data_IF_706099904588
#
_entry.id   IF_706099904588
#
_cell.length_a   1.000
_cell.length_b   1.000
_cell.length_c   1.000
_cell.angle_alpha   90.00
_cell.angle_beta   90.00
_cell.angle_gamma   90.00
#
_symmetry.space_group_name_H-M   'P 1'
#
loop_
_entity.id
_entity.type
_entity.pdbx_description
1 polymer ?
#
# COMPACT_ATOMS: atom_id res chain seq x y z
N UNK A 1 -27.79 58.56 8.21
CA UNK A 1 -27.03 58.53 6.91
C UNK A 1 -25.81 59.07 7.96
N UNK A 2 -24.71 58.15 8.18
CA UNK A 2 -23.33 58.68 8.73
C UNK A 2 -22.44 57.68 7.49
N UNK A 3 -21.66 58.77 6.51
CA UNK A 3 -20.26 58.56 5.72
C UNK A 3 -19.44 59.06 6.56
N UNK A 4 -18.50 57.81 6.86
CA UNK A 4 -16.93 57.90 6.93
C UNK A 4 -16.22 57.91 5.84
N UNK A 5 -15.43 59.22 5.94
CA UNK A 5 -13.91 59.42 4.44
C UNK A 5 -13.15 59.30 5.27
N UNK A 6 -11.87 58.11 5.38
CA UNK A 6 -10.61 58.05 5.70
C UNK A 6 -9.70 58.69 4.60
N UNK A 7 -9.25 59.49 4.63
CA UNK A 7 -8.06 60.11 3.39
C UNK A 7 -6.73 59.58 4.35
N UNK A 8 -6.15 58.40 3.51
CA UNK A 8 -4.69 58.21 3.75
C UNK A 8 -3.88 58.08 2.14
N UNK A 9 -2.69 59.27 2.61
CA UNK A 9 -2.38 59.51 1.46
C UNK A 9 -1.32 58.47 0.92
N UNK A 10 -0.68 57.65 -0.19
CA UNK A 10 0.05 56.24 -0.78
C UNK A 10 1.92 56.44 -0.43
N UNK A 11 2.01 57.82 -0.14
CA UNK A 11 3.69 57.76 0.19
C UNK A 11 4.46 57.03 1.39
N UNK A 12 3.45 56.31 2.44
CA UNK A 12 4.02 56.02 3.50
C UNK A 12 4.01 54.73 3.84
N UNK A 13 4.20 53.85 2.89
CA UNK A 13 4.60 52.54 2.69
C UNK A 13 5.86 52.01 2.25
N UNK A 14 6.71 52.58 2.25
CA UNK A 14 8.10 51.98 1.74
C UNK A 14 9.34 52.89 2.69
N UNK A 15 9.68 52.87 3.48
CA UNK A 15 10.89 52.85 4.37
C UNK A 15 10.66 52.12 6.21
N UNK A 16 11.29 51.11 6.26
CA UNK A 16 11.57 50.43 7.77
C UNK A 16 11.76 49.03 6.93
N UNK A 17 13.17 48.64 7.13
CA UNK A 17 14.14 48.64 7.26
C UNK A 17 14.78 47.62 6.39
N UNK A 18 16.07 48.26 5.74
CA UNK A 18 17.41 47.65 5.35
C UNK A 18 18.57 48.56 5.47
N UNK A 19 19.38 48.02 6.25
CA UNK A 19 20.92 48.42 6.50
C UNK A 19 21.19 48.42 8.08
N UNK A 20 22.15 47.08 8.20
CA UNK A 20 23.31 46.24 7.73
C UNK A 20 23.68 45.51 8.55
N UNK A 21 24.24 44.34 8.58
CA UNK A 21 25.62 43.67 9.11
C UNK A 21 25.96 44.12 10.32
N UNK A 22 25.76 42.43 10.95
CA UNK A 22 27.17 42.53 11.89
C UNK A 22 26.13 41.26 13.20
N UNK A 23 26.96 40.44 13.63
CA UNK A 23 26.58 39.78 15.01
C UNK A 23 25.46 39.13 15.60
N UNK A 24 25.19 37.62 14.97
CA UNK A 24 25.16 37.13 16.04
C UNK A 24 24.80 35.56 15.54
N UNK A 25 25.49 34.28 15.12
CA UNK A 25 25.23 32.87 14.93
C UNK A 25 24.25 32.54 16.39
N UNK A 26 22.74 32.41 16.33
CA UNK A 26 22.05 31.62 17.11
C UNK A 26 21.37 30.37 16.11
N UNK A 27 22.34 29.48 15.60
CA UNK A 27 21.37 28.37 15.01
C UNK A 27 19.97 27.98 15.17
N UNK A 28 19.15 28.73 14.38
CA UNK A 28 17.62 27.88 13.99
C UNK A 28 18.25 26.64 13.23
N UNK A 29 18.44 25.83 14.30
CA UNK A 29 18.75 24.27 13.61
C UNK A 29 17.28 23.52 13.69
N UNK A 30 17.17 24.09 11.89
CA UNK A 30 16.20 23.34 10.83
C UNK A 30 16.41 21.68 10.80
N UNK A 31 16.02 21.21 11.80
CA UNK A 31 15.98 19.51 11.28
C UNK A 31 14.83 19.14 10.41
N UNK A 32 15.29 19.17 9.19
CA UNK A 32 15.37 18.43 8.25
C UNK A 32 14.74 16.83 8.84
N UNK A 33 13.33 16.93 9.14
CA UNK A 33 13.24 15.60 9.59
C UNK A 33 13.47 14.70 8.10
N UNK A 34 14.08 14.24 8.39
CA UNK A 34 14.25 12.75 7.05
C UNK A 34 12.67 11.75 7.81
N UNK A 35 12.33 11.68 6.80
CA UNK A 35 11.24 10.67 7.10
C UNK A 35 11.65 9.29 8.19
N UNK A 36 11.00 9.58 9.37
CA UNK A 36 11.93 8.23 10.05
C UNK A 36 11.32 6.99 9.16
N UNK A 37 12.06 5.90 9.07
CA UNK A 37 12.03 4.57 8.43
C UNK A 37 11.55 4.12 9.53
N UNK A 38 10.15 3.98 9.28
CA UNK A 38 8.99 2.98 9.60
C UNK A 38 9.86 1.67 9.44
N UNK A 39 10.17 0.73 10.55
CA UNK A 39 10.83 -0.18 10.94
C UNK A 39 9.74 -0.75 10.09
N UNK A 40 9.89 -1.66 8.77
CA UNK A 40 8.49 -3.19 8.45
C UNK A 40 8.95 -4.00 9.27
N UNK A 41 8.46 -3.76 10.34
CA UNK A 41 8.32 -5.27 11.09
C UNK A 41 7.89 -6.53 10.07
N UNK A 42 8.53 -6.91 9.48
CA UNK A 42 8.62 -7.97 8.49
C UNK A 42 8.68 -9.23 9.57
N UNK A 43 7.44 -9.92 10.11
CA UNK A 43 7.87 -11.08 10.94
C UNK A 43 8.48 -12.58 9.80
N UNK A 44 9.07 -12.94 10.68
CA UNK A 44 10.29 -14.07 10.30
C UNK A 44 9.14 -14.57 9.36
N UNK A 45 9.50 -14.47 7.63
CA UNK A 45 9.01 -15.57 6.75
C UNK A 45 9.89 -16.69 7.12
N UNK A 46 9.51 -17.80 7.00
CA UNK A 46 9.86 -19.38 6.71
C UNK A 46 10.82 -19.40 5.53
N UNK A 47 11.58 -19.70 5.25
CA UNK A 47 12.50 -19.91 4.08
C UNK A 47 11.77 -20.75 3.72
N UNK A 48 10.84 -20.23 2.49
CA UNK A 48 10.24 -21.24 1.52
C UNK A 48 11.03 -21.78 0.61
N UNK A 49 10.56 -23.35 0.26
CA UNK A 49 11.60 -23.84 -0.72
C UNK A 49 11.09 -24.03 -2.45
N UNK A 50 10.21 -22.47 -2.96
CA UNK A 50 9.92 -22.15 -3.81
C UNK A 50 10.41 -20.62 -3.92
N UNK A 51 10.23 -20.12 -5.59
CA UNK A 51 10.35 -18.86 -5.35
C UNK A 51 8.94 -18.21 -5.49
N UNK A 52 9.71 -17.82 -4.02
CA UNK A 52 8.82 -17.06 -3.41
C UNK A 52 9.07 -15.34 -3.61
N UNK A 53 7.89 -14.95 -4.01
CA UNK A 53 7.66 -13.26 -4.76
C UNK A 53 7.06 -12.19 -3.65
N UNK A 54 7.97 -11.65 -2.76
CA UNK A 54 7.58 -10.17 -1.87
C UNK A 54 7.34 -9.70 -3.20
N UNK A 55 5.60 -8.42 -2.93
CA UNK A 55 5.46 -7.39 -3.90
C UNK A 55 4.99 -6.19 -2.46
N UNK A 56 6.33 -5.24 -2.87
CA UNK A 56 5.95 -3.71 -1.57
C UNK A 56 4.90 -3.33 -2.33
N UNK A 57 3.93 -3.06 -1.19
CA UNK A 57 2.62 -2.09 -2.33
C UNK A 57 2.69 -0.61 -1.84
N UNK A 58 2.37 0.76 -1.64
CA UNK A 58 2.04 2.26 -1.15
C UNK A 58 0.70 2.62 -2.00
N UNK A 59 -0.28 2.49 -1.32
CA UNK A 59 -1.75 3.29 -1.88
C UNK A 59 -1.82 4.55 -0.76
N UNK A 60 -3.20 5.48 -1.75
CA UNK A 60 -3.26 6.67 -1.12
C UNK A 60 -4.73 6.43 -0.83
N UNK A 61 -5.52 6.59 0.55
CA UNK A 61 -6.68 6.61 1.23
C UNK A 61 -7.34 7.17 0.45
N UNK A 62 -8.52 7.16 -0.89
CA UNK A 62 -9.50 8.07 -1.37
C UNK A 62 -10.75 7.63 -0.79
N UNK A 63 -11.11 6.71 -0.44
CA UNK A 63 -12.41 6.86 0.53
C UNK A 63 -12.58 5.95 1.64
N UNK A 64 -13.26 6.52 2.47
CA UNK A 64 -13.42 5.84 3.81
C UNK A 64 -15.13 5.57 3.91
N UNK A 65 -15.67 4.13 4.88
CA UNK A 65 -17.02 4.47 4.87
C UNK A 65 -17.00 3.31 6.12
N UNK A 66 -17.38 3.80 7.13
CA UNK A 66 -17.26 3.57 8.37
C UNK A 66 -18.36 4.09 9.42
N UNK A 67 -20.12 3.69 9.15
CA UNK A 67 -20.89 4.83 9.98
C UNK A 67 -21.33 4.11 11.39
N UNK A 68 -20.15 3.07 11.70
CA UNK A 68 -20.22 2.75 13.29
C UNK A 68 -19.26 3.63 14.23
N UNK A 69 -18.32 3.84 13.08
CA UNK A 69 -16.78 4.36 13.79
C UNK A 69 -16.50 2.97 14.15
N UNK A 70 -16.04 2.05 13.58
CA UNK A 70 -15.37 1.16 14.19
C UNK A 70 -13.98 1.07 13.82
N UNK A 71 -13.65 1.74 13.16
CA UNK A 71 -11.94 2.83 13.07
C UNK A 71 -12.06 3.82 13.82
N UNK A 72 -13.00 3.96 14.36
CA UNK A 72 -12.77 5.01 16.05
C UNK A 72 -12.30 6.29 14.78
N UNK A 73 -12.17 6.90 13.34
CA UNK A 73 -11.60 8.14 12.59
C UNK A 73 -10.15 7.40 12.31
N UNK A 74 -9.45 6.43 12.82
CA UNK A 74 -7.95 5.90 12.69
C UNK A 74 -7.74 6.44 11.46
N UNK A 75 -8.43 6.24 10.16
CA UNK A 75 -8.03 6.09 9.25
C UNK A 75 -8.91 7.66 8.21
N UNK A 76 -8.03 8.37 7.44
CA UNK A 76 -8.97 9.21 6.83
C UNK A 76 -8.57 9.26 5.44
N UNK A 77 -8.95 10.11 4.45
CA UNK A 77 -9.09 10.35 3.11
C UNK A 77 -7.65 11.09 2.93
N UNK A 78 -6.80 10.31 2.29
CA UNK A 78 -5.13 11.30 2.21
C UNK A 78 -4.31 10.23 2.92
N UNK A 79 -4.24 9.57 3.89
CA UNK A 79 -3.56 8.50 4.67
C UNK A 79 -3.00 8.13 3.22
N UNK A 80 -1.52 7.40 3.96
CA UNK A 80 -1.10 6.48 3.12
C UNK A 80 -0.95 4.94 4.10
N UNK A 81 -1.22 3.58 2.53
CA UNK A 81 -1.23 2.54 3.01
C UNK A 81 0.25 2.43 2.79
N UNK A 82 0.85 1.33 3.20
CA UNK A 82 2.49 0.79 3.20
C UNK A 82 2.10 -0.78 3.36
N UNK A 83 2.44 -1.74 2.58
CA UNK A 83 2.51 -3.10 2.63
C UNK A 83 2.87 -3.60 1.67
N UNK A 84 2.43 -5.05 2.15
CA UNK A 84 3.01 -6.33 0.35
C UNK A 84 1.68 -7.19 0.95
N UNK A 85 2.33 -8.27 -0.53
CA UNK A 85 1.83 -9.10 -0.29
C UNK A 85 2.86 -10.77 -0.65
N UNK A 86 2.58 -12.05 -0.38
CA UNK A 86 3.82 -12.76 -0.24
C UNK A 86 3.05 -14.12 -1.39
N UNK A 87 3.39 -14.86 -2.08
CA UNK A 87 3.01 -15.76 -2.93
C UNK A 87 4.28 -16.72 -3.83
N UNK A 88 4.34 -17.84 -3.85
CA UNK A 88 4.72 -18.74 -5.10
C UNK A 88 4.49 -18.45 -5.89
N UNK A 89 5.45 -17.78 -7.25
CA UNK A 89 5.27 -17.60 -8.17
C UNK A 89 4.98 -19.31 -9.13
N UNK A 90 5.35 -20.55 -8.59
CA UNK A 90 5.31 -21.29 -9.37
C UNK A 90 4.26 -22.24 -8.87
N UNK A 91 3.37 -21.55 -7.98
CA UNK A 91 1.80 -21.98 -7.50
C UNK A 91 1.05 -22.55 -9.03
N UNK A 92 1.07 -23.80 -8.68
CA UNK A 92 -0.11 -24.54 -10.50
C UNK A 92 -1.49 -23.64 -10.38
N UNK A 93 -1.90 -23.56 -11.47
CA UNK A 93 -3.44 -22.84 -12.20
C UNK A 93 -4.44 -24.11 -11.81
N UNK A 94 -4.99 -23.62 -10.54
CA UNK A 94 -6.47 -24.28 -10.40
C UNK A 94 -7.79 -23.76 -11.21
N UNK A 95 -7.49 -22.82 -12.37
CA UNK A 95 -8.69 -22.29 -13.04
C UNK A 95 -8.06 -23.35 -14.82
N UNK A 96 -9.45 -24.10 -15.39
CA UNK A 96 -9.73 -24.72 -16.79
C UNK A 96 -9.62 -23.78 -17.90
N UNK A 97 -9.96 -22.84 -17.97
CA UNK A 97 -10.12 -21.85 -18.81
C UNK A 97 -8.86 -20.81 -19.42
N UNK A 98 -8.11 -21.12 -20.47
CA UNK A 98 -6.89 -20.69 -21.14
C UNK A 98 -6.60 -19.66 -20.63
N UNK A 99 -7.70 -18.26 -20.59
CA UNK A 99 -8.18 -17.27 -20.49
C UNK A 99 -7.80 -16.77 -19.02
N UNK A 100 -7.48 -17.84 -18.22
CA UNK A 100 -7.84 -16.94 -16.90
C UNK A 100 -7.31 -18.20 -15.77
N UNK A 101 -5.86 -17.00 -14.83
CA UNK A 101 -5.66 -18.00 -14.20
C UNK A 101 -5.59 -18.18 -13.14
N UNK A 102 -6.23 -18.65 -12.11
CA UNK A 102 -5.87 -18.78 -10.74
C UNK A 102 -5.19 -19.65 -9.95
N UNK A 103 -4.45 -18.96 -8.83
CA UNK A 103 -3.95 -19.39 -8.02
C UNK A 103 -4.39 -19.14 -6.45
N UNK A 104 -4.16 -20.38 -5.96
CA UNK A 104 -5.09 -20.48 -4.72
C UNK A 104 -3.62 -21.15 -3.60
N UNK A 105 -3.19 -19.78 -2.43
CA UNK A 105 -2.58 -19.77 -1.69
C UNK A 105 -3.48 -20.24 -0.13
N UNK A 106 -3.04 -21.51 0.60
CA UNK A 106 -3.84 -21.77 1.79
C UNK A 106 -2.86 -22.54 2.63
N UNK A 107 -1.45 -22.13 2.74
CA UNK A 107 -0.05 -22.29 3.76
C UNK A 107 0.56 -21.42 4.14
N UNK A 108 0.84 -21.48 5.36
CA UNK A 108 1.83 -20.46 5.45
C UNK A 108 2.91 -20.45 4.60
N UNK A 109 3.82 -19.46 4.22
CA UNK A 109 4.13 -17.77 5.04
C UNK A 109 3.05 -17.05 4.00
N UNK A 110 1.76 -17.29 2.83
CA UNK A 110 1.79 -16.58 2.21
C UNK A 110 0.42 -15.89 2.65
N UNK A 111 0.24 -14.56 2.28
CA UNK A 111 -0.62 -13.71 2.47
C UNK A 111 -0.32 -12.06 2.32
N UNK A 112 -1.30 -11.26 3.08
CA UNK A 112 -1.25 -9.59 2.76
C UNK A 112 -1.06 -9.37 3.84
N UNK A 113 -0.52 -8.18 4.19
CA UNK A 113 -0.06 -7.14 5.20
C UNK A 113 -0.40 -6.13 4.72
N UNK A 114 -1.22 -5.03 5.38
CA UNK A 114 -1.42 -3.28 4.90
C UNK A 114 -1.35 -2.83 6.21
N UNK A 115 -0.54 -1.80 6.33
CA UNK A 115 -0.40 -1.13 7.46
C UNK A 115 -0.88 0.80 7.11
N UNK A 116 -1.71 1.14 7.82
CA UNK A 116 -2.27 2.39 7.48
C UNK A 116 -1.97 3.07 9.13
N UNK A 117 -1.88 4.21 9.47
CA UNK A 117 -1.44 4.86 10.58
C UNK A 117 -1.06 3.51 11.84
N UNK A 118 -1.62 3.52 12.96
CA UNK A 118 -1.34 2.46 14.20
C UNK A 118 -2.29 1.28 13.50
N UNK A 119 -3.02 0.61 12.52
CA UNK A 119 -3.30 -0.16 12.10
C UNK A 119 -3.21 -1.46 11.19
N UNK A 120 -3.18 -2.50 11.58
CA UNK A 120 -2.32 -3.53 10.45
C UNK A 120 -3.54 -4.46 10.02
N UNK A 121 -3.74 -4.60 8.56
CA UNK A 121 -4.61 -5.43 8.33
C UNK A 121 -3.95 -6.56 7.89
N UNK A 122 -4.04 -7.82 8.27
CA UNK A 122 -3.32 -8.99 7.80
C UNK A 122 -3.61 -10.17 7.83
N UNK A 123 -3.17 -11.18 6.78
CA UNK A 123 -4.20 -12.60 6.61
C UNK A 123 -3.61 -13.28 8.18
N UNK A 124 -4.38 -14.26 7.93
CA UNK A 124 -4.38 -15.04 9.37
C UNK A 124 -3.81 -16.52 9.05
N UNK A 125 -2.42 -16.34 9.42
CA UNK A 125 -1.15 -17.05 9.13
C UNK A 125 -1.62 -18.69 9.41
N UNK A 126 -2.17 -18.73 10.59
CA UNK A 126 -2.82 -19.75 10.71
C UNK A 126 -4.16 -20.84 9.80
N UNK A 127 -4.65 -19.69 9.36
CA UNK A 127 -5.50 -20.49 8.01
C UNK A 127 -5.72 -19.83 6.95
N UNK A 128 -4.36 -19.94 6.10
CA UNK A 128 -4.06 -18.62 4.88
C UNK A 128 -5.41 -19.18 3.57
N UNK A 129 -6.15 -18.11 3.29
CA UNK A 129 -6.94 -17.94 2.30
C UNK A 129 -6.62 -16.91 1.44
N UNK A 130 -5.77 -17.05 0.45
CA UNK A 130 -5.32 -15.92 -0.39
C UNK A 130 -5.34 -16.77 -2.06
N UNK A 131 -5.87 -15.63 -2.72
CA UNK A 131 -5.89 -16.05 -3.99
C UNK A 131 -5.19 -15.23 -5.17
N UNK A 132 -4.38 -15.29 -6.05
CA UNK A 132 -4.38 -14.44 -7.30
C UNK A 132 -5.33 -14.83 -8.40
N UNK A 133 -5.83 -14.03 -8.98
CA UNK A 133 -6.62 -14.15 -10.55
C UNK A 133 -6.03 -13.25 -11.16
N UNK A 134 -5.65 -14.08 -12.45
CA UNK A 134 -5.05 -13.33 -13.77
C UNK A 134 -6.53 -13.79 -14.81
N UNK A 135 -6.67 -12.72 -15.76
CA UNK A 135 -7.18 -13.00 -16.99
C UNK A 135 -6.70 -11.67 -17.69
N UNK A 136 -6.62 -12.52 -18.91
CA UNK A 136 -5.81 -12.23 -20.17
C UNK A 136 -6.78 -12.40 -21.10
N UNK A 137 -6.96 -10.64 -21.41
CA UNK A 137 -7.92 -11.12 -22.61
C UNK A 137 -8.99 -11.38 -23.08
N UNK A 138 -9.67 -11.91 -21.69
CA UNK A 138 -10.79 -13.26 -22.23
C UNK A 138 -12.22 -12.96 -22.60
N UNK A 139 -12.95 -13.66 -23.13
CA UNK A 139 -13.62 -13.74 -24.13
C UNK A 139 -14.85 -12.58 -23.95
N UNK A 140 -15.16 -12.32 -22.39
CA UNK A 140 -16.34 -11.45 -22.08
C UNK A 140 -15.93 -9.69 -22.17
N UNK A 141 -15.25 -9.28 -22.49
CA UNK A 141 -14.31 -8.13 -22.53
C UNK A 141 -13.35 -8.47 -22.94
N UNK A 142 -12.65 -7.03 -23.88
CA UNK A 142 -10.82 -7.82 -23.98
C UNK A 142 -10.40 -6.61 -23.05
N UNK A 143 -10.11 -7.31 -21.72
CA UNK A 143 -9.03 -6.24 -20.64
C UNK A 143 -8.83 -7.51 -20.37
N UNK A 144 -7.60 -7.33 -19.62
CA UNK A 144 -6.36 -7.80 -18.60
C UNK A 144 -7.14 -7.02 -17.03
N UNK A 145 -6.87 -8.13 -16.13
CA UNK A 145 -6.92 -8.18 -14.88
C UNK A 145 -6.55 -8.76 -13.99
N UNK A 146 -5.54 -8.13 -13.14
CA UNK A 146 -4.72 -8.62 -12.04
C UNK A 146 -5.59 -8.30 -10.52
N UNK A 147 -5.82 -9.66 -9.97
CA UNK A 147 -6.30 -9.98 -8.67
C UNK A 147 -5.75 -10.31 -7.41
N UNK A 148 -5.19 -9.85 -6.72
CA UNK A 148 -5.47 -10.51 -5.36
C UNK A 148 -5.96 -10.04 -4.16
N UNK A 149 -6.47 -11.37 -3.24
CA UNK A 149 -7.54 -11.30 -2.48
C UNK A 149 -6.96 -12.17 -1.39
N UNK A 150 -7.11 -11.32 0.13
CA UNK A 150 -7.05 -12.42 1.09
C UNK A 150 -8.57 -12.39 1.78
N UNK A 151 -8.80 -13.86 1.75
CA UNK A 151 -10.20 -13.48 2.55
C UNK A 151 -10.20 -14.36 4.13
N UNK A 152 -9.13 -14.08 4.34
CA UNK A 152 -8.74 -15.07 5.86
C UNK A 152 -8.37 -14.44 6.61
N UNK A 153 -8.33 -13.40 7.62
CA UNK A 153 -7.53 -11.99 7.95
C UNK A 153 -7.54 -12.23 9.51
N UNK A 154 -7.21 -11.72 9.95
CA UNK A 154 -7.17 -11.04 11.71
C UNK A 154 -8.04 -10.05 12.00
N UNK A 155 -8.54 -10.04 12.77
CA UNK A 155 -9.14 -8.73 13.62
C UNK A 155 -8.14 -7.48 13.75
N UNK A 156 -8.18 -6.31 13.01
CA UNK A 156 -7.12 -5.06 12.83
C UNK A 156 -7.28 -4.24 14.41
N UNK A 157 -9.21 -4.53 15.00
CA UNK A 157 -8.83 -4.06 16.63
C UNK A 157 -9.72 -5.53 17.49
N UNK A 158 -9.47 -5.70 18.59
CA UNK A 158 -10.39 -6.89 19.57
C UNK A 158 -12.01 -6.39 18.98
N UNK A 159 -12.09 -7.45 18.06
CA UNK A 159 -13.78 -7.39 17.63
C UNK A 159 -13.66 -6.98 16.87
N UNK A 160 -13.25 -6.00 15.97
CA UNK A 160 -13.42 -5.68 14.39
C UNK A 160 -12.47 -6.23 13.28
N UNK A 161 -13.84 -7.09 12.73
CA UNK A 161 -12.95 -8.32 12.02
C UNK A 161 -12.64 -7.64 10.70
N UNK A 162 -11.80 -8.05 9.82
CA UNK A 162 -11.24 -7.72 8.52
C UNK A 162 -11.91 -8.68 7.60
N UNK A 163 -12.84 -8.57 6.91
CA UNK A 163 -13.78 -9.82 5.47
C UNK A 163 -12.64 -9.77 4.70
N UNK A 164 -12.41 -9.09 3.92
CA UNK A 164 -11.07 -9.52 3.12
C UNK A 164 -10.24 -7.92 2.53
N UNK A 165 -8.96 -7.81 2.27
CA UNK A 165 -8.11 -7.04 1.49
C UNK A 165 -7.89 -7.56 -0.12
N UNK A 166 -8.47 -6.68 -0.65
CA UNK A 166 -8.28 -6.77 -2.21
C UNK A 166 -7.76 -5.80 -3.08
N UNK A 167 -6.39 -6.17 -3.82
CA UNK A 167 -6.27 -5.37 -4.79
C UNK A 167 -6.19 -5.94 -6.30
N UNK A 168 -6.93 -4.96 -7.07
CA UNK A 168 -7.56 -5.00 -8.52
C UNK A 168 -6.54 -4.12 -9.56
N UNK A 169 -6.02 -4.50 -10.20
CA UNK A 169 -5.18 -3.71 -11.56
C UNK A 169 -5.85 -4.22 -12.53
N UNK A 170 -6.57 -3.08 -13.49
CA UNK A 170 -7.16 -3.83 -14.99
C UNK A 170 -6.79 -2.44 -15.90
N UNK A 171 -6.10 -3.41 -16.83
CA UNK A 171 -6.34 -2.48 -18.54
C UNK A 171 -7.58 -2.88 -19.63
N UNK A 172 -7.81 -2.11 -19.77
CA UNK A 172 -8.94 -2.31 -20.90
C UNK A 172 -8.23 -2.22 -22.05
N UNK A 173 -6.91 -1.90 -22.58
CA UNK A 173 -6.26 -2.46 -24.00
C UNK A 173 -5.93 -3.64 -23.96
N UNK A 174 -5.89 -4.06 -23.18
CA UNK A 174 -5.72 -6.01 -23.06
C UNK A 174 -4.38 -5.98 -23.76
N UNK A 175 -3.23 -4.86 -22.76
CA UNK A 175 -1.84 -5.11 -23.38
C UNK A 175 -1.32 -5.28 -22.21
N UNK A 176 -1.50 -5.26 -20.77
CA UNK A 176 -0.37 -5.68 -19.25
C UNK A 176 -0.05 -6.82 -19.31
N UNK A 177 -1.22 -7.81 -19.85
CA UNK A 177 -0.77 -9.21 -20.08
C UNK A 177 -0.44 -9.99 -21.52
N UNK A 178 0.36 -10.90 -21.56
CA UNK A 178 0.63 -11.65 -22.75
C UNK A 178 0.16 -13.29 -22.59
N UNK A 179 -0.04 -13.88 -21.40
CA UNK A 179 -0.68 -14.88 -20.85
C UNK A 179 -1.20 -15.07 -19.83
N UNK A 180 -1.99 -15.59 -19.39
CA UNK A 180 -2.56 -16.00 -17.85
C UNK A 180 -1.77 -16.87 -16.42
N UNK A 181 -1.09 -17.18 -16.93
CA UNK A 181 0.30 -17.63 -15.97
C UNK A 181 1.17 -16.37 -15.09
N UNK A 182 1.15 -16.87 -13.98
CA UNK A 182 1.81 -16.28 -12.63
C UNK A 182 3.16 -15.93 -12.71
N UNK A 183 4.12 -17.10 -12.77
CA UNK A 183 5.61 -16.47 -13.47
C UNK A 183 5.43 -15.99 -14.16
N UNK A 184 6.62 -15.17 -13.86
CA UNK A 184 7.43 -13.84 -14.34
C UNK A 184 6.23 -12.60 -14.88
N UNK A 185 5.46 -12.20 -14.13
CA UNK A 185 4.58 -11.42 -13.74
C UNK A 185 5.57 -10.48 -13.46
N UNK A 186 5.71 -9.25 -13.86
CA UNK A 186 6.23 -8.10 -13.14
C UNK A 186 5.13 -7.05 -13.19
N UNK A 187 4.83 -6.84 -12.05
CA UNK A 187 3.65 -5.47 -11.44
C UNK A 187 4.02 -4.13 -11.68
N UNK A 188 4.34 -3.45 -12.95
CA UNK A 188 4.35 -2.18 -13.50
C UNK A 188 3.11 -1.18 -13.68
N UNK A 189 2.85 -0.77 -12.72
CA UNK A 189 1.35 0.20 -12.88
C UNK A 189 1.33 1.14 -13.91
N UNK A 190 2.11 1.00 -14.90
CA UNK A 190 1.68 2.16 -15.85
C UNK A 190 1.02 1.17 -17.05
N UNK A 191 1.46 -0.39 -16.91
CA UNK A 191 0.89 -1.19 -17.77
C UNK A 191 -0.73 -1.62 -17.62
N UNK A 192 -0.70 -0.96 -16.44
CA UNK A 192 -2.82 -1.29 -15.81
C UNK A 192 -3.21 -0.04 -15.79
N UNK A 193 -3.05 0.75 -17.01
CA UNK A 193 -3.82 2.14 -16.97
C UNK A 193 -5.34 2.47 -16.48
N UNK A 194 -6.28 1.25 -16.29
CA UNK A 194 -7.90 1.50 -16.40
C UNK A 194 -8.06 1.56 -14.50
N UNK A 195 -7.43 0.68 -13.78
CA UNK A 195 -7.94 0.72 -12.36
C UNK A 195 -6.31 0.38 -12.17
N UNK A 196 -5.80 0.97 -10.66
CA UNK A 196 -5.56 0.25 -9.17
C UNK A 196 -5.74 0.67 -8.13
N UNK A 197 -6.58 -0.41 -7.63
CA UNK A 197 -7.11 -0.06 -6.69
C UNK A 197 -6.85 -1.43 -5.14
N UNK A 198 -6.77 -0.70 -3.94
CA UNK A 198 -6.89 -1.01 -2.88
C UNK A 198 -8.29 -1.40 -2.46
N UNK A 199 -8.39 -2.17 -1.75
CA UNK A 199 -10.22 -2.13 -1.34
C UNK A 199 -9.86 -3.35 0.60
N UNK A 200 -10.05 -2.37 1.72
CA UNK A 200 -10.39 -3.30 2.61
C UNK A 200 -11.91 -3.22 3.24
N UNK A 201 -12.20 -4.71 3.42
CA UNK A 201 -13.61 -4.34 3.68
C UNK A 201 -13.62 -5.27 5.08
N UNK A 202 -14.43 -4.76 6.20
CA UNK A 202 -14.84 -5.23 7.70
C UNK A 202 -16.06 -6.40 7.78
N UNK A 203 -16.09 -7.07 8.12
CA UNK A 203 -17.17 -7.74 8.77
C UNK A 203 -18.51 -7.05 8.75
N UNK A 204 -18.42 -6.17 9.33
CA UNK A 204 -19.51 -5.50 9.83
C UNK A 204 -19.97 -3.50 9.10
N UNK A 205 -19.19 -4.04 7.38
CA UNK A 205 -19.97 -3.18 6.68
C UNK A 205 -18.87 -1.91 6.50
N UNK A 206 -17.99 -1.60 7.36
CA UNK A 206 -16.69 -0.59 6.50
C UNK A 206 -16.12 -0.69 5.56
N UNK A 207 -15.68 0.13 5.32
CA UNK A 207 -14.59 -0.06 3.97
C UNK A 207 -13.43 1.23 4.06
N UNK A 208 -12.46 0.59 3.27
CA UNK A 208 -11.46 1.68 3.02
C UNK A 208 -11.20 1.51 1.92
N UNK A 209 -11.33 2.50 0.51
CA UNK A 209 -10.74 2.19 -0.68
C UNK A 209 -9.66 3.06 -0.82
N UNK A 210 -8.52 2.79 -1.22
CA UNK A 210 -7.11 3.39 -1.57
C UNK A 210 -6.58 3.43 -3.32
N UNK A 211 -6.10 4.35 -3.77
CA UNK A 211 -5.80 4.29 -5.21
C UNK A 211 -4.22 3.89 -4.75
N UNK A 212 -3.90 2.60 -5.73
CA UNK A 212 -1.90 1.98 -5.38
C UNK A 212 -1.54 3.27 -6.46
N UNK A 213 -0.30 3.70 -5.37
CA UNK A 213 0.60 4.42 -6.00
C UNK A 213 2.30 4.34 -6.47
N UNK A 214 2.51 3.08 -6.13
CA UNK A 214 3.25 2.50 -6.92
C UNK A 214 3.34 0.51 -6.02
N UNK A 215 4.02 -0.29 -6.81
CA UNK A 215 4.42 -1.28 -6.81
C UNK A 215 5.67 -2.10 -6.79
N UNK A 216 6.42 -2.86 -5.97
CA UNK A 216 7.71 -3.01 -6.45
C UNK A 216 7.75 -4.47 -6.10
N UNK A 217 8.77 -5.47 -6.70
CA UNK A 217 9.27 -6.87 -6.44
C UNK A 217 10.43 -6.44 -5.17
N UNK A 218 10.05 -7.10 -3.60
CA UNK A 218 11.03 -7.01 -2.47
C UNK A 218 11.61 -7.90 -2.66
N UNK A 219 12.89 -7.94 -2.42
CA UNK A 219 13.73 -9.48 -1.76
C UNK A 219 13.03 -9.78 -0.35
N UNK A 220 12.59 -10.87 -0.51
CA UNK A 220 12.24 -11.63 0.72
C UNK A 220 13.35 -12.02 1.72
N UNK A 221 14.49 -12.01 1.26
CA UNK A 221 15.52 -12.07 1.70
C UNK A 221 16.35 -10.93 2.63
N UNK A 222 15.86 -9.83 1.96
CA UNK A 222 16.55 -8.36 2.12
C UNK A 222 16.93 -8.15 3.59
N UNK A 223 18.01 -8.17 4.42
CA UNK A 223 18.49 -7.80 5.25
C UNK A 223 18.56 -6.42 5.13
N UNK A 224 18.12 -5.85 6.33
CA UNK A 224 18.02 -4.25 6.84
C UNK A 224 19.79 -4.05 6.83
N UNK A 225 20.59 -3.47 6.69
CA UNK A 225 21.99 -2.91 7.26
C UNK A 225 21.62 -1.69 7.67
N UNK A 226 21.78 -1.71 9.22
CA UNK A 226 21.15 -0.52 10.59
C UNK A 226 22.70 0.75 9.58
N UNK A 227 22.29 1.59 10.20
CA UNK A 227 23.08 2.64 10.11
C UNK A 227 24.58 2.81 10.96
N UNK A 228 24.76 1.79 11.51
CA UNK A 228 25.94 1.24 11.86
C UNK A 228 26.68 0.55 11.09
N UNK A 229 26.56 0.32 10.02
CA UNK A 229 27.00 -0.84 8.82
C UNK A 229 27.49 -2.26 9.56
N UNK A 230 26.15 -2.69 10.85
CA UNK A 230 26.52 -3.92 11.46
C UNK A 230 25.33 -4.75 10.41
N UNK A 231 25.91 -5.58 9.59
CA UNK A 231 25.23 -6.55 9.07
C UNK A 231 24.67 -7.31 10.37
N UNK A 232 23.92 -7.68 10.71
CA UNK A 232 22.72 -8.51 11.80
C UNK A 232 22.35 -9.45 10.85
N UNK A 233 23.16 -10.53 10.60
CA UNK A 233 22.25 -11.66 9.91
C UNK A 233 21.45 -12.15 10.79
N UNK A 234 19.92 -11.32 10.63
CA UNK A 234 19.11 -12.09 11.79
C UNK A 234 18.65 -13.67 11.41
N UNK A 235 19.03 -13.99 12.06
CA UNK A 235 19.26 -15.52 12.38
C UNK A 235 18.11 -15.76 13.55
N UNK A 236 17.00 -14.86 13.22
CA UNK A 236 15.85 -15.24 13.26
C UNK A 236 15.63 -16.82 13.58
N UNK A 237 15.32 -16.33 15.21
CA UNK A 237 14.90 -17.89 16.34
C UNK A 237 13.95 -18.07 16.29
#
# INVERSE_FOLDING_TARGET
>A
MMRFHLNIPIEQLLLAACVCFGLALLGCNTQVFEPESFPVMIAQLPAAEGDTILISVRALVTRVVDPDSYLNGAVEIGDEVNGYYLYDESAEDSHKKPDIGQYDFNLPPFGMEMLVNDLAFRSDTNSVAMSIRLRNNAASGKRDTYRVTSSSNLDVLPGVGVFDILIVLEDNTATALTNDALSGIVVDLDDWRSKHTLTITGNDGWRIEADLASSSVGDPEAEEEDAGGSKRKFRLQ
#
